data_IF_480987822143
#
_entry.id   IF_480987822143
#
_cell.length_a   1.000
_cell.length_b   1.000
_cell.length_c   1.000
_cell.angle_alpha   90.00
_cell.angle_beta   90.00
_cell.angle_gamma   90.00
#
_symmetry.space_group_name_H-M   'P 1'
#
loop_
_entity.id
_entity.type
_entity.pdbx_description
1 polymer ?
#
# COMPACT_ATOMS: atom_id res chain seq x y z
N UNK A 1 -0.85 -2.43 -16.53
CA UNK A 1 -0.78 -4.00 -15.58
C UNK A 1 0.67 -3.20 -14.35
N UNK A 2 0.23 -3.76 -13.25
CA UNK A 2 1.01 -3.58 -12.32
C UNK A 2 2.05 -4.59 -11.98
N UNK A 3 3.59 -4.38 -12.57
CA UNK A 3 4.04 -5.50 -12.62
C UNK A 3 5.48 -5.53 -11.13
N UNK A 4 4.38 -4.83 -10.56
CA UNK A 4 5.62 -5.52 -9.36
C UNK A 4 4.95 -7.07 -8.55
N UNK A 5 5.63 -7.44 -8.01
CA UNK A 5 5.95 -8.81 -7.43
C UNK A 5 5.36 -8.70 -5.63
N UNK A 6 4.62 -7.48 -5.49
CA UNK A 6 3.68 -7.36 -4.48
C UNK A 6 2.61 -8.33 -4.08
N UNK A 7 2.12 -8.89 -3.05
CA UNK A 7 0.78 -9.74 -2.93
C UNK A 7 -0.09 -8.44 -3.32
N UNK A 8 -1.25 -9.30 -3.82
CA UNK A 8 -2.46 -8.13 -4.18
C UNK A 8 -3.71 -8.59 -3.08
N UNK A 9 -4.24 -7.68 -2.82
CA UNK A 9 -5.23 -8.21 -1.83
C UNK A 9 -6.50 -7.76 -2.55
N UNK A 10 -7.92 -8.07 -2.09
CA UNK A 10 -8.89 -7.49 -2.47
C UNK A 10 -9.73 -7.10 -1.15
N UNK A 11 -11.05 -6.73 -2.00
CA UNK A 11 -12.31 -6.35 -1.13
C UNK A 11 -12.50 -7.71 -0.15
N UNK A 12 -12.56 -9.06 -0.38
CA UNK A 12 -12.60 -10.25 -0.18
C UNK A 12 -11.39 -10.30 1.21
N UNK A 13 -10.50 -10.14 0.83
CA UNK A 13 -8.78 -10.92 1.58
C UNK A 13 -9.10 -9.41 2.79
N UNK A 14 -9.19 -8.45 2.05
CA UNK A 14 -8.57 -7.05 3.00
C UNK A 14 -8.65 -7.65 4.71
N UNK A 15 -9.48 -8.00 5.00
CA UNK A 15 -9.84 -7.77 6.78
C UNK A 15 -8.20 -9.06 6.70
N UNK A 16 -8.53 -10.44 6.46
CA UNK A 16 -7.41 -10.75 6.64
C UNK A 16 -6.23 -10.64 6.56
N UNK A 17 -5.92 -10.33 5.60
CA UNK A 17 -4.69 -9.65 5.32
C UNK A 17 -4.33 -8.35 5.55
N UNK A 18 -4.95 -7.61 6.04
CA UNK A 18 -4.08 -6.52 6.03
C UNK A 18 -4.65 -5.72 7.69
N UNK A 19 -6.35 -5.94 7.76
CA UNK A 19 -6.55 -5.56 9.14
C UNK A 19 -6.32 -6.38 10.58
N UNK A 20 -6.37 -7.58 10.53
CA UNK A 20 -6.25 -8.58 11.09
C UNK A 20 -4.49 -8.65 11.34
N UNK A 21 -3.91 -8.02 10.91
CA UNK A 21 -2.25 -8.30 10.55
C UNK A 21 -1.37 -8.10 11.93
N UNK A 22 -0.55 -8.68 12.62
CA UNK A 22 0.10 -8.17 13.51
C UNK A 22 1.65 -7.89 13.78
N UNK A 23 1.44 -7.86 12.34
CA UNK A 23 2.46 -5.84 11.51
C UNK A 23 1.76 -4.96 11.06
N UNK A 24 2.14 -3.53 10.91
CA UNK A 24 1.79 -2.63 9.86
C UNK A 24 2.07 -3.33 8.72
N UNK A 25 1.28 -2.90 7.87
CA UNK A 25 1.25 -2.84 6.23
C UNK A 25 0.95 -2.02 5.53
N UNK A 26 1.94 -1.90 4.74
CA UNK A 26 1.79 -0.55 3.80
C UNK A 26 0.51 -1.12 2.50
N UNK A 27 -0.10 -0.25 1.94
CA UNK A 27 -0.96 -0.66 1.05
C UNK A 27 -0.79 0.41 -0.15
N UNK A 28 -0.66 -0.36 -1.35
CA UNK A 28 0.32 0.40 -2.49
C UNK A 28 -1.32 0.54 -3.53
N UNK A 29 -2.48 1.33 -3.30
CA UNK A 29 -3.41 1.71 -4.17
C UNK A 29 -3.06 2.03 -5.27
N UNK A 30 -3.77 1.29 -6.05
CA UNK A 30 -3.28 1.57 -7.46
C UNK A 30 -3.95 1.03 -9.01
N UNK A 31 -4.21 1.78 -10.02
CA UNK A 31 -5.28 1.45 -10.87
C UNK A 31 -3.99 1.04 -12.27
N UNK A 32 -4.48 0.71 -13.04
CA UNK A 32 -4.38 -0.38 -14.53
C UNK A 32 -4.24 1.00 -15.52
N UNK A 33 -4.90 1.87 -15.16
CA UNK A 33 -4.73 3.57 -16.54
C UNK A 33 -3.38 4.90 -15.84
N UNK A 34 -3.20 4.14 -14.26
CA UNK A 34 -2.57 5.26 -13.80
C UNK A 34 -1.01 4.97 -14.10
N UNK A 35 -0.14 5.49 -14.61
CA UNK A 35 0.93 5.97 -15.07
C UNK A 35 1.96 6.09 -13.91
N UNK A 36 1.70 6.90 -13.07
CA UNK A 36 2.45 7.31 -12.33
C UNK A 36 2.65 6.08 -11.25
N UNK A 37 1.76 5.16 -11.22
CA UNK A 37 1.44 4.48 -10.24
C UNK A 37 2.81 3.01 -10.28
N UNK A 38 3.22 3.12 -11.34
CA UNK A 38 4.52 2.14 -12.02
C UNK A 38 5.93 2.69 -11.45
N UNK A 39 5.81 3.89 -11.04
CA UNK A 39 7.06 4.51 -10.52
C UNK A 39 7.16 3.92 -8.65
N UNK A 40 5.38 3.60 -8.41
CA UNK A 40 5.85 3.62 -6.90
C UNK A 40 5.55 2.04 -6.47
N UNK A 41 5.08 1.16 -7.74
CA UNK A 41 5.77 -0.66 -6.86
C UNK A 41 6.96 -0.91 -7.06
N UNK A 42 7.74 -0.40 -7.33
CA UNK A 42 9.47 -0.92 -7.43
C UNK A 42 10.28 -0.34 -5.81
N UNK A 43 9.18 0.43 -5.91
CA UNK A 43 9.81 1.79 -4.39
C UNK A 43 9.60 0.63 -3.50
N UNK A 44 8.20 0.55 -3.27
CA UNK A 44 7.87 -0.27 -2.45
C UNK A 44 8.10 -1.92 -2.61
N UNK A 45 8.80 -2.34 -3.32
CA UNK A 45 9.54 -3.72 -3.34
C UNK A 45 10.37 -3.40 -2.75
N UNK A 46 11.44 -2.32 -2.88
CA UNK A 46 12.41 -2.34 -2.27
C UNK A 46 12.30 -2.36 -0.81
N UNK A 47 11.28 -1.57 -0.50
CA UNK A 47 11.09 -1.31 0.80
C UNK A 47 11.04 -2.70 2.13
N UNK A 48 9.47 -3.52 1.18
CA UNK A 48 9.20 -4.62 1.74
C UNK A 48 10.48 -5.75 1.98
N UNK A 49 11.53 -5.66 0.67
CA UNK A 49 12.45 -6.64 1.46
C UNK A 49 13.68 -5.90 2.31
N UNK A 50 13.62 -4.43 2.52
CA UNK A 50 14.58 -4.37 3.26
C UNK A 50 14.05 -4.29 4.59
N UNK A 51 13.33 -4.47 4.95
CA UNK A 51 12.36 -4.79 6.16
C UNK A 51 11.13 -5.51 6.17
N UNK A 52 11.61 -6.51 5.65
CA UNK A 52 10.99 -8.03 6.00
C UNK A 52 11.12 -8.13 7.21
N UNK A 53 9.62 -8.95 7.38
CA UNK A 53 9.93 -9.33 8.97
C UNK A 53 9.45 -7.83 9.77
N UNK A 54 9.38 -7.01 9.84
CA UNK A 54 9.11 -5.89 9.93
C UNK A 54 7.34 -5.24 9.72
N UNK A 55 7.49 -5.47 8.48
CA UNK A 55 6.33 -4.34 8.01
C UNK A 55 6.01 -5.70 6.39
N UNK A 56 4.49 -5.87 6.47
CA UNK A 56 4.44 -6.29 5.16
C UNK A 56 4.02 -4.89 3.81
N UNK A 57 4.28 -5.75 2.74
CA UNK A 57 3.64 -4.54 1.77
C UNK A 57 2.34 -5.05 0.65
N UNK A 58 1.46 -5.09 0.91
CA UNK A 58 0.28 -5.34 -0.37
C UNK A 58 0.05 -4.28 -1.34
N UNK A 59 -0.57 -4.93 -2.51
CA UNK A 59 -1.48 -4.06 -3.51
C UNK A 59 -2.53 -4.30 -4.07
N UNK A 60 -3.59 -2.67 -4.05
CA UNK A 60 -4.63 -3.23 -4.30
C UNK A 60 -5.11 -2.13 -5.02
N UNK A 61 -5.97 -2.99 -6.26
CA UNK A 61 -6.25 -2.23 -7.33
C UNK A 61 -7.85 -1.76 -7.60
N UNK A 62 -7.51 -0.42 -7.22
CA UNK A 62 -8.81 0.22 -6.72
C UNK A 62 -10.29 -0.08 -7.87
N UNK A 63 -9.57 -0.22 -8.95
CA UNK A 63 -11.31 -0.30 -9.95
C UNK A 63 -11.63 -1.61 -9.37
N UNK A 64 -10.66 -2.66 -9.41
CA UNK A 64 -11.00 -4.50 -9.04
C UNK A 64 -11.84 -4.15 -7.98
N UNK A 65 -11.25 -3.34 -6.54
CA UNK A 65 -12.12 -3.56 -5.23
C UNK A 65 -12.45 -2.30 -4.99
N UNK A 66 -13.59 -1.67 -5.80
CA UNK A 66 -14.21 -0.56 -4.89
C UNK A 66 -14.87 -0.14 -3.49
N UNK A 67 -15.19 -1.48 -3.21
CA UNK A 67 -15.24 -1.57 -1.52
C UNK A 67 -14.22 -0.37 -0.65
N UNK A 68 -13.29 -1.03 -0.41
CA UNK A 68 -11.82 -0.90 0.39
C UNK A 68 -11.77 0.08 -0.27
N UNK A 69 -11.37 1.19 -1.24
CA UNK A 69 -10.93 2.06 -1.93
C UNK A 69 -12.31 3.29 -1.25
N UNK A 70 -13.61 2.76 -1.42
CA UNK A 70 -14.63 3.88 -0.62
C UNK A 70 -14.34 3.53 0.59
N UNK A 71 -14.22 3.19 1.38
CA UNK A 71 -14.42 2.77 2.95
C UNK A 71 -13.20 3.42 3.34
N UNK A 72 -11.85 3.54 2.70
CA UNK A 72 -10.94 3.93 2.98
C UNK A 72 -10.65 5.47 2.48
N UNK A 73 -11.25 6.19 1.95
CA UNK A 73 -11.55 7.20 0.84
C UNK A 73 -10.62 7.53 0.02
N UNK A 74 -10.21 6.44 -0.96
CA UNK A 74 -8.63 6.61 -1.86
C UNK A 74 -9.60 7.18 -3.13
N UNK A 75 -9.03 8.90 -3.16
CA UNK A 75 -9.71 9.47 -4.59
C UNK A 75 -8.79 9.94 -5.55
N UNK A 76 -7.57 8.86 -5.12
CA UNK A 76 -6.70 9.35 -6.07
C UNK A 76 -5.74 8.29 -6.41
N UNK A 77 -4.83 7.86 -7.14
CA UNK A 77 -3.81 7.07 -7.58
C UNK A 77 -2.55 7.25 -7.81
N UNK A 78 -1.38 6.92 -7.46
CA UNK A 78 -1.24 6.07 -6.33
C UNK A 78 -1.52 7.20 -5.06
N UNK A 79 -1.89 6.15 -3.91
CA UNK A 79 -1.68 6.45 -3.00
C UNK A 79 -1.85 5.09 -1.75
N UNK A 80 -0.65 5.72 -1.28
CA UNK A 80 0.29 4.86 -0.04
C UNK A 80 -0.22 4.70 1.11
N UNK A 81 -0.83 4.04 1.63
CA UNK A 81 -1.56 3.63 3.10
C UNK A 81 -0.96 2.80 4.08
N UNK A 82 -0.51 3.28 5.52
CA UNK A 82 0.05 2.56 6.58
C UNK A 82 -1.04 2.00 7.34
N UNK A 83 -1.40 0.75 7.40
CA UNK A 83 -2.18 0.19 8.59
C UNK A 83 -1.36 -0.76 9.60
N UNK A 84 -1.55 0.32 10.62
CA UNK A 84 -1.50 -0.54 11.88
C UNK A 84 -2.88 -1.09 13.08
N UNK A 85 -2.74 -1.69 13.75
CA UNK A 85 -3.61 -2.35 14.16
C UNK A 85 -5.24 -2.23 14.02
N UNK A 86 -5.06 -2.63 12.22
CA UNK A 86 -6.78 -2.17 11.70
C UNK A 86 -6.71 -1.11 11.26
N UNK A 87 -6.06 -0.24 11.38
CA UNK A 87 -6.33 1.62 11.12
C UNK A 87 -5.50 1.79 9.96
N UNK A 88 -5.37 3.24 9.48
CA UNK A 88 -4.58 3.95 8.63
C UNK A 88 -4.29 4.90 9.59
N UNK A 89 -2.88 4.43 9.67
CA UNK A 89 -1.59 5.70 10.86
C UNK A 89 -1.28 6.84 9.44
N UNK A 90 -1.05 6.12 8.94
CA UNK A 90 -0.05 7.39 7.45
C UNK A 90 -0.65 6.81 6.20
N UNK A 91 -0.89 8.35 5.43
CA UNK A 91 -1.48 7.92 3.80
C UNK A 91 -0.28 9.10 3.24
N UNK A 92 0.23 8.77 1.98
CA UNK A 92 0.90 9.22 1.37
C UNK A 92 -0.04 9.46 -0.18
N UNK A 93 -0.13 10.51 -0.96
CA UNK A 93 -1.08 10.67 -1.96
C UNK A 93 0.28 10.88 -2.95
N UNK A 94 0.06 10.60 -4.26
CA UNK A 94 1.22 10.77 -5.08
C UNK A 94 2.19 9.77 -5.10
N UNK A 95 3.36 10.62 -6.23
CA UNK A 95 4.44 9.70 -5.95
C UNK A 95 6.01 10.69 -5.44
N UNK A 96 6.38 9.58 -4.38
CA UNK A 96 7.48 10.32 -3.56
C UNK A 96 8.51 9.33 -3.84
N UNK A 97 9.47 9.62 -3.45
CA UNK A 97 10.59 8.84 -3.20
C UNK A 97 11.41 7.90 -2.12
N UNK A 98 12.10 7.03 -2.56
CA UNK A 98 11.88 6.02 -1.68
C UNK A 98 12.32 6.29 0.32
N UNK A 99 13.17 7.13 0.07
CA UNK A 99 13.69 8.06 1.62
C UNK A 99 12.30 9.05 1.64
N UNK A 100 11.26 9.68 0.69
CA UNK A 100 10.64 10.38 1.53
C UNK A 100 9.46 9.43 2.50
N UNK A 101 9.44 8.24 1.58
CA UNK A 101 8.18 6.93 2.02
C UNK A 101 9.39 6.57 3.03
N UNK A 102 10.46 6.05 3.44
CA UNK A 102 10.71 5.84 4.63
C UNK A 102 10.59 7.23 5.61
N UNK A 103 10.85 8.12 5.34
CA UNK A 103 10.84 9.34 6.89
C UNK A 103 9.23 9.06 7.02
N UNK A 104 7.92 8.97 5.99
CA UNK A 104 7.31 9.28 6.73
C UNK A 104 6.43 8.24 7.40
N UNK A 105 6.66 6.82 7.04
CA UNK A 105 6.82 5.66 8.26
C UNK A 105 7.65 5.54 9.02
N UNK A 106 8.21 6.19 9.08
CA UNK A 106 9.35 5.83 10.34
C UNK A 106 9.67 4.94 11.49
N UNK A 107 8.28 5.19 12.10
CA UNK A 107 7.70 5.34 13.30
C UNK A 107 6.99 3.91 13.09
N UNK A 108 6.98 2.81 12.13
CA UNK A 108 6.78 2.08 12.37
C UNK A 108 7.27 0.90 11.66
N UNK A 109 8.32 1.46 11.47
CA UNK A 109 9.83 0.43 10.25
C UNK A 109 10.53 0.25 11.49
#
# INVERSE_FOLDING_TARGET
MNTTTLKSVTDQSFAAEVLTSPRPVIVDCWAEWCGPCRQVGPILEAIAAEHAGQVDVVALNVDENPETARRYGILHVPTVSLFSGGQVVRQVIGVRSKSALLREFADFL
#
